data_IF_139571303456
#
_entry.id   IF_139571303456
#
_cell.length_a   1.000
_cell.length_b   1.000
_cell.length_c   1.000
_cell.angle_alpha   90.00
_cell.angle_beta   90.00
_cell.angle_gamma   90.00
#
_symmetry.space_group_name_H-M   'P 1'
#
loop_
_entity.id
_entity.type
_entity.pdbx_description
1 polymer ?
#
# COMPACT_ATOMS: atom_id res chain seq x y z
N UNK A 1 -18.55 -2.29 22.18
CA UNK A 1 -17.57 -1.04 21.29
C UNK A 1 -17.32 -2.11 20.06
N UNK A 2 -17.82 -1.46 18.97
CA UNK A 2 -17.34 -1.93 17.65
C UNK A 2 -15.66 -1.97 17.12
N UNK A 3 -15.40 -3.07 17.17
CA UNK A 3 -14.37 -3.23 16.89
C UNK A 3 -13.99 -2.76 15.15
N UNK A 4 -13.11 -1.82 14.87
CA UNK A 4 -13.20 -0.87 13.66
C UNK A 4 -12.63 -2.66 12.79
N UNK A 5 -12.92 -2.65 11.58
CA UNK A 5 -12.80 -3.43 10.49
C UNK A 5 -11.59 -3.07 10.30
N UNK A 6 -10.58 -3.58 10.75
CA UNK A 6 -8.92 -3.42 10.49
C UNK A 6 -8.55 -3.99 9.18
N UNK A 7 -8.96 -3.39 8.14
CA UNK A 7 -8.79 -3.64 6.53
C UNK A 7 -7.57 -4.69 6.86
N UNK A 8 -7.68 -5.60 6.37
CA UNK A 8 -5.98 -6.49 6.79
C UNK A 8 -4.81 -6.10 6.49
N UNK A 9 -3.87 -5.57 7.28
CA UNK A 9 -2.43 -4.72 6.57
C UNK A 9 -2.19 -6.35 5.61
N UNK A 10 -2.08 -5.49 4.06
CA UNK A 10 -1.84 -7.07 3.43
C UNK A 10 -0.21 -7.12 3.90
N UNK A 11 -0.11 -8.70 4.04
CA UNK A 11 1.19 -8.56 4.59
C UNK A 11 2.27 -8.32 4.02
N UNK A 12 2.46 -8.48 2.49
CA UNK A 12 3.11 -7.49 1.78
C UNK A 12 3.32 -6.01 1.50
N UNK A 13 2.81 -5.46 2.45
CA UNK A 13 2.87 -3.91 1.83
C UNK A 13 1.44 -2.97 2.02
N UNK A 14 2.07 -1.60 2.06
CA UNK A 14 1.19 -0.39 2.28
C UNK A 14 1.13 0.16 0.96
N UNK A 15 -0.35 0.93 0.37
CA UNK A 15 -0.38 1.55 -0.87
C UNK A 15 -0.88 2.72 0.35
N UNK A 16 -0.11 4.00 -0.38
CA UNK A 16 -0.98 5.46 -0.25
C UNK A 16 -1.48 6.33 -1.49
N UNK A 17 -2.31 7.01 -1.22
CA UNK A 17 -2.85 7.96 -1.82
C UNK A 17 -2.01 9.16 -1.61
N UNK A 18 -1.41 9.54 -3.16
CA UNK A 18 -1.30 10.69 -3.87
C UNK A 18 -2.12 11.94 -3.49
N UNK A 19 -1.78 13.65 -3.37
CA UNK A 19 -2.98 14.40 -3.90
C UNK A 19 -2.71 14.23 -5.02
N UNK A 20 -1.99 13.95 -5.51
CA UNK A 20 -2.93 14.09 -7.65
C UNK A 20 -3.42 12.42 -7.56
N UNK A 21 -4.36 12.05 -6.44
CA UNK A 21 -5.39 11.45 -7.10
C UNK A 21 -4.94 9.53 -7.29
N UNK A 22 -3.55 9.32 -7.52
CA UNK A 22 -2.77 8.53 -7.72
C UNK A 22 -2.44 7.30 -6.26
N UNK A 23 -2.13 6.31 -7.05
CA UNK A 23 -2.13 5.35 -5.48
C UNK A 23 0.15 4.83 -5.80
N UNK A 24 0.26 4.62 -5.01
CA UNK A 24 1.64 3.93 -4.73
C UNK A 24 1.75 3.62 -3.86
N UNK A 25 2.12 2.28 -4.27
CA UNK A 25 2.60 0.70 -3.62
C UNK A 25 3.62 1.07 -2.82
N UNK A 26 4.00 0.14 -1.80
CA UNK A 26 5.16 0.18 -0.82
C UNK A 26 5.17 -1.43 -0.27
N UNK A 27 5.83 -2.15 -0.82
CA UNK A 27 6.51 -3.36 -0.16
C UNK A 27 7.55 -3.64 0.85
N UNK A 28 7.29 -4.39 1.97
CA UNK A 28 8.49 -4.89 3.00
C UNK A 28 9.22 -5.80 2.49
N UNK A 29 10.59 -5.34 1.78
CA UNK A 29 11.54 -6.70 1.33
C UNK A 29 11.92 -7.22 2.72
N UNK A 30 12.33 -8.70 2.09
CA UNK A 30 13.06 -9.64 3.28
C UNK A 30 13.67 -9.33 3.93
N UNK A 31 14.38 -7.83 3.38
CA UNK A 31 15.28 -7.38 4.44
C UNK A 31 15.32 -6.54 5.13
N UNK A 32 13.71 -6.26 5.73
CA UNK A 32 13.10 -5.44 6.53
C UNK A 32 13.26 -4.06 5.93
N UNK A 33 13.51 -3.76 4.86
CA UNK A 33 13.41 -2.65 4.34
C UNK A 33 12.45 -2.45 3.36
N UNK A 34 11.60 -1.34 2.96
CA UNK A 34 10.70 -0.48 3.17
C UNK A 34 10.57 -0.22 1.47
N UNK A 35 10.63 -0.89 0.14
CA UNK A 35 10.64 -0.65 -0.94
C UNK A 35 9.14 -0.32 -1.49
N UNK A 36 9.52 1.13 -1.71
CA UNK A 36 8.17 2.11 -2.62
C UNK A 36 8.11 1.54 -3.96
N UNK A 37 6.90 1.71 -4.54
CA UNK A 37 7.04 1.34 -6.31
C UNK A 37 7.50 2.58 -6.80
N UNK A 38 8.29 2.27 -7.90
CA UNK A 38 9.48 3.30 -8.64
C UNK A 38 7.64 4.12 -9.60
N UNK A 39 6.67 3.49 -10.10
CA UNK A 39 5.39 4.14 -10.58
C UNK A 39 4.52 4.11 -9.28
N UNK A 40 3.87 5.18 -10.28
CA UNK A 40 1.87 5.20 -9.48
C UNK A 40 1.10 4.74 -10.06
N UNK A 41 0.29 4.26 -9.66
CA UNK A 41 -0.90 3.39 -10.12
C UNK A 41 -2.06 4.10 -10.18
N UNK A 42 -2.81 3.58 -11.39
CA UNK A 42 -4.43 4.95 -10.80
C UNK A 42 -5.41 3.98 -10.07
N UNK A 43 -5.35 2.36 -10.08
CA UNK A 43 -6.14 1.64 -9.39
C UNK A 43 -5.32 1.23 -8.24
N UNK A 44 -6.20 1.35 -6.67
CA UNK A 44 -5.55 0.33 -6.08
C UNK A 44 -5.42 -1.33 -6.32
N UNK A 45 -6.04 -1.98 -7.36
CA UNK A 45 -5.63 -3.33 -7.50
C UNK A 45 -4.59 -3.11 -8.44
N UNK A 46 -4.32 -2.46 -9.09
CA UNK A 46 -2.94 -2.48 -10.05
C UNK A 46 -2.00 -2.37 -8.92
N UNK A 47 -2.19 -1.37 -7.58
CA UNK A 47 -1.12 -1.39 -6.99
C UNK A 47 -0.94 -2.29 -5.60
N UNK A 48 -1.90 -3.23 -5.60
CA UNK A 48 -1.70 -4.30 -5.01
C UNK A 48 -0.37 -6.00 -4.94
#
# INVERSE_FOLDING_TARGET
MPAKNRKRRESFGAIRKLPSGRYQASYVGPDGERYTAPSTFTAIEDAR
#
